data_IF_117853335901
#
_entry.id   IF_117853335901
#
_cell.length_a   1.000
_cell.length_b   1.000
_cell.length_c   1.000
_cell.angle_alpha   90.00
_cell.angle_beta   90.00
_cell.angle_gamma   90.00
#
_symmetry.space_group_name_H-M   'P 1'
#
loop_
_entity.id
_entity.type
_entity.pdbx_description
1 polymer ?
#
# COMPACT_ATOMS: atom_id res chain seq x y z
N UNK A 1 -20.30 13.79 -0.29
CA UNK A 1 -19.32 13.39 0.16
C UNK A 1 -19.45 12.89 1.73
N UNK A 2 -18.79 12.20 1.78
CA UNK A 2 -18.54 11.16 3.15
C UNK A 2 -17.31 11.80 3.57
N UNK A 3 -17.36 12.91 4.62
CA UNK A 3 -16.44 13.75 5.07
C UNK A 3 -14.99 12.73 5.80
N UNK A 4 -15.33 11.08 6.01
CA UNK A 4 -13.91 10.63 6.31
C UNK A 4 -13.88 10.44 5.14
N UNK A 5 -14.31 9.80 4.00
CA UNK A 5 -13.69 9.25 3.01
C UNK A 5 -12.69 10.18 2.18
N UNK A 6 -13.03 11.97 2.35
CA UNK A 6 -11.82 12.43 1.82
C UNK A 6 -10.66 12.88 2.56
N UNK A 7 -11.16 12.59 4.43
CA UNK A 7 -10.10 12.45 5.35
C UNK A 7 -8.96 11.44 5.42
N UNK A 8 -9.75 10.60 4.54
CA UNK A 8 -9.49 9.12 4.67
C UNK A 8 -8.34 8.76 3.64
N UNK A 9 -8.83 9.88 1.96
CA UNK A 9 -7.79 10.30 0.95
C UNK A 9 -6.60 10.97 0.71
N UNK A 10 -6.85 12.00 1.36
CA UNK A 10 -5.58 12.83 2.27
C UNK A 10 -6.16 14.17 1.51
N UNK A 11 -7.22 14.05 0.93
CA UNK A 11 -7.96 15.39 0.86
C UNK A 11 -8.42 16.46 1.35
N UNK A 12 -8.41 16.16 3.02
CA UNK A 12 -8.37 17.10 3.83
C UNK A 12 -7.32 17.93 4.07
N UNK A 13 -7.48 19.20 3.79
CA UNK A 13 -6.21 19.73 4.04
C UNK A 13 -6.51 21.41 5.62
N UNK A 14 -5.89 20.31 6.93
CA UNK A 14 -5.94 21.16 7.75
C UNK A 14 -4.95 21.73 8.29
N UNK A 15 -5.06 22.71 9.33
CA UNK A 15 -3.93 23.93 9.40
C UNK A 15 -3.17 23.00 10.77
N UNK A 16 -1.82 22.95 10.57
CA UNK A 16 -0.85 22.30 11.28
C UNK A 16 -0.28 21.25 10.90
N UNK A 17 -1.22 20.57 9.50
CA UNK A 17 -0.92 19.24 9.13
C UNK A 17 0.32 19.61 7.60
N UNK A 18 0.69 18.90 7.23
CA UNK A 18 1.27 18.26 5.53
C UNK A 18 0.20 18.16 5.05
N UNK A 19 0.41 19.07 3.66
CA UNK A 19 -0.45 18.62 2.09
C UNK A 19 -0.37 17.72 2.47
N UNK A 20 -1.12 16.45 1.63
CA UNK A 20 -1.67 15.02 1.71
C UNK A 20 -1.16 14.54 3.03
N UNK A 21 -1.83 14.63 3.54
CA UNK A 21 -2.36 14.26 5.46
C UNK A 21 -3.31 13.31 5.11
N UNK A 22 -3.59 12.34 5.78
CA UNK A 22 -4.72 11.68 5.45
C UNK A 22 -4.82 10.87 7.10
N UNK A 23 -6.18 10.64 7.41
CA UNK A 23 -6.74 10.33 8.63
C UNK A 23 -6.84 8.51 8.62
N UNK A 24 -6.63 8.16 9.38
CA UNK A 24 -7.76 6.57 9.70
C UNK A 24 -8.96 6.64 10.69
N UNK A 25 -9.73 5.57 10.32
CA UNK A 25 -10.79 5.40 11.57
C UNK A 25 -10.04 4.34 12.18
N UNK A 26 -10.33 4.66 13.86
CA UNK A 26 -9.42 4.19 15.01
C UNK A 26 -10.24 2.53 14.95
N UNK A 27 -9.37 1.79 14.84
CA UNK A 27 -10.00 0.23 14.80
C UNK A 27 -9.80 0.08 16.34
N UNK A 28 -10.99 -0.71 16.47
CA UNK A 28 -10.99 -0.53 18.37
C UNK A 28 -11.05 -2.13 18.12
N UNK A 29 -10.74 -3.09 17.55
CA UNK A 29 -10.45 -4.69 17.62
C UNK A 29 -11.81 -5.50 16.63
N UNK A 30 -11.75 -6.78 17.35
CA UNK A 30 -12.52 -7.76 16.36
C UNK A 30 -14.07 -7.85 17.31
N UNK A 31 -15.40 -8.15 16.65
CA UNK A 31 -16.07 -8.42 17.73
C UNK A 31 -15.94 -10.06 17.77
N UNK A 32 -16.12 -10.75 19.42
CA UNK A 32 -16.04 -11.67 19.71
C UNK A 32 -16.88 -13.19 19.12
N UNK A 33 -18.02 -12.60 18.68
CA UNK A 33 -19.24 -13.47 18.36
C UNK A 33 -18.68 -14.04 17.05
N UNK A 34 -18.74 -13.10 15.76
CA UNK A 34 -18.98 -13.31 14.37
C UNK A 34 -17.78 -12.64 13.79
N UNK A 35 -16.65 -11.93 14.87
CA UNK A 35 -15.20 -11.26 13.89
C UNK A 35 -15.07 -10.96 13.00
N UNK A 36 -16.22 -9.58 12.96
CA UNK A 36 -16.46 -8.32 12.33
C UNK A 36 -15.83 -7.81 13.03
N UNK A 37 -15.13 -6.54 12.37
CA UNK A 37 -14.13 -5.62 12.46
C UNK A 37 -15.27 -4.24 13.63
N UNK A 38 -14.85 -4.09 14.47
CA UNK A 38 -15.09 -2.54 15.18
C UNK A 38 -14.43 -1.70 15.43
N UNK A 39 -15.17 -0.28 15.26
CA UNK A 39 -14.19 1.18 15.13
C UNK A 39 -14.77 2.16 16.38
N UNK A 40 -14.04 2.69 17.27
CA UNK A 40 -14.12 4.01 17.84
C UNK A 40 -14.15 5.07 17.35
N UNK A 41 -15.66 5.22 16.91
CA UNK A 41 -16.03 6.62 16.75
C UNK A 41 -15.97 7.51 17.49
N UNK A 42 -15.59 7.65 18.74
CA UNK A 42 -16.17 8.75 19.94
C UNK A 42 -16.02 9.78 19.12
N UNK A 43 -16.50 11.26 19.23
CA UNK A 43 -16.38 12.49 18.58
C UNK A 43 -17.68 12.83 17.53
N UNK A 44 -18.06 11.35 16.74
CA UNK A 44 -18.52 11.32 15.78
C UNK A 44 -20.19 11.55 16.32
N UNK A 45 -20.46 11.54 17.51
CA UNK A 45 -21.71 12.92 17.67
C UNK A 45 -21.98 14.00 17.85
N UNK A 46 -20.49 14.62 17.49
CA UNK A 46 -20.53 16.13 17.62
C UNK A 46 -21.24 16.56 15.86
N UNK A 47 -21.91 17.77 16.15
CA UNK A 47 -22.69 18.09 15.19
C UNK A 47 -21.34 18.79 14.18
N UNK A 48 -20.05 19.14 14.76
CA UNK A 48 -19.15 19.52 14.32
C UNK A 48 -18.53 18.57 13.36
N UNK A 49 -18.87 17.34 14.04
CA UNK A 49 -17.84 16.16 13.39
C UNK A 49 -18.39 16.33 11.99
N UNK A 50 -19.98 16.43 11.63
CA UNK A 50 -20.12 16.68 10.16
C UNK A 50 -19.05 17.30 8.83
N UNK A 51 -18.57 18.29 9.90
CA UNK A 51 -17.63 19.09 8.50
C UNK A 51 -16.04 18.64 8.45
N UNK A 52 -16.15 18.35 10.14
CA UNK A 52 -14.37 17.70 10.77
C UNK A 52 -14.35 16.56 11.19
N UNK A 53 -13.98 15.21 10.04
CA UNK A 53 -13.68 14.08 10.34
C UNK A 53 -12.48 14.03 11.21
N UNK A 54 -11.89 14.58 11.94
CA UNK A 54 -10.79 14.73 12.29
C UNK A 54 -10.80 14.54 13.86
N UNK A 55 -11.97 14.91 14.54
CA UNK A 55 -12.42 14.51 15.93
C UNK A 55 -12.81 13.26 16.07
N UNK A 56 -12.91 12.23 14.89
CA UNK A 56 -13.53 10.50 15.46
C UNK A 56 -12.63 10.17 14.31
N UNK A 57 -11.24 10.33 13.83
CA UNK A 57 -10.40 9.78 13.43
C UNK A 57 -8.88 10.10 13.96
N UNK A 58 -8.14 9.05 13.95
CA UNK A 58 -6.53 9.70 13.95
C UNK A 58 -5.63 9.71 12.65
N UNK A 59 -4.96 11.06 12.91
CA UNK A 59 -3.82 11.07 12.16
C UNK A 59 -2.84 10.24 11.90
N UNK A 60 -2.53 9.61 10.63
CA UNK A 60 -1.83 8.41 10.08
C UNK A 60 -0.93 8.63 9.43
N UNK A 61 -0.91 9.66 8.91
CA UNK A 61 0.52 10.29 8.25
C UNK A 61 0.42 11.29 6.88
N UNK A 62 1.25 11.16 5.82
CA UNK A 62 1.00 11.84 4.44
C UNK A 62 1.33 11.00 3.49
N UNK A 63 0.64 10.86 2.60
CA UNK A 63 0.97 10.34 1.14
C UNK A 63 2.33 10.65 0.21
N UNK A 64 2.75 11.91 0.42
CA UNK A 64 4.15 11.93 -0.25
C UNK A 64 4.69 12.04 0.90
N UNK A 65 6.51 11.56 0.15
CA UNK A 65 7.26 11.34 0.63
C UNK A 65 8.06 12.43 1.36
N UNK A 66 8.90 12.53 2.02
CA UNK A 66 9.58 13.58 2.63
C UNK A 66 11.01 13.83 1.80
N UNK A 67 11.12 12.88 1.07
CA UNK A 67 12.25 12.65 0.46
C UNK A 67 12.64 11.78 -0.82
N UNK A 68 12.97 12.00 -2.06
CA UNK A 68 13.13 11.35 -2.98
C UNK A 68 14.35 11.26 -3.50
N UNK A 69 15.27 10.39 -3.72
CA UNK A 69 16.56 10.17 -4.91
C UNK A 69 16.29 9.99 -5.54
N UNK A 70 16.74 10.18 -6.78
CA UNK A 70 17.68 9.46 -7.58
C UNK A 70 19.03 9.03 -7.60
N UNK A 71 19.23 8.01 -7.81
CA UNK A 71 20.87 8.01 -7.83
C UNK A 71 21.41 7.25 -8.95
N UNK A 72 22.28 7.58 -10.23
CA UNK A 72 22.26 6.55 -11.32
C UNK A 72 24.17 6.53 -11.16
N UNK A 73 24.85 5.55 -11.53
CA UNK A 73 26.24 5.51 -11.91
C UNK A 73 26.45 4.49 -12.98
N UNK A 74 27.45 5.15 -13.80
CA UNK A 74 27.88 4.14 -14.67
C UNK A 74 29.45 4.00 -14.70
N UNK A 75 30.07 3.11 -14.57
CA UNK A 75 31.45 2.25 -14.37
C UNK A 75 32.03 2.00 -15.65
N UNK A 76 33.01 2.43 -16.63
CA UNK A 76 33.92 1.72 -17.30
C UNK A 76 34.88 1.21 -17.26
N UNK A 77 35.20 0.00 -17.39
CA UNK A 77 36.91 -0.71 -17.27
C UNK A 77 37.03 -1.08 -19.14
N UNK A 78 37.94 -0.03 -19.62
CA UNK A 78 38.05 -0.67 -20.80
C UNK A 78 37.19 -0.96 -21.89
N UNK A 79 36.67 -1.89 -22.56
CA UNK A 79 35.80 -1.80 -23.18
C UNK A 79 34.34 -2.49 -22.60
N UNK A 80 34.72 -3.02 -21.00
CA UNK A 80 33.25 -3.30 -20.41
C UNK A 80 32.36 -1.74 -20.21
N UNK A 81 31.49 -1.76 -19.66
CA UNK A 81 30.78 -0.71 -19.16
C UNK A 81 29.41 -1.53 -18.27
N UNK A 82 29.11 -1.02 -17.32
CA UNK A 82 28.49 -1.37 -15.85
C UNK A 82 27.78 0.55 -15.69
N UNK A 83 26.33 0.48 -15.96
CA UNK A 83 25.43 1.01 -15.43
C UNK A 83 24.18 0.56 -14.50
N UNK A 84 23.64 1.41 -13.68
CA UNK A 84 22.51 1.28 -13.27
C UNK A 84 21.90 2.37 -12.37
N UNK A 85 20.80 2.30 -12.15
CA UNK A 85 19.69 3.33 -11.39
C UNK A 85 18.98 2.85 -10.36
N UNK A 86 19.37 3.86 -9.38
CA UNK A 86 18.69 3.40 -8.59
C UNK A 86 17.48 4.50 -7.46
N UNK A 87 16.61 4.48 -6.75
CA UNK A 87 15.47 5.28 -6.46
C UNK A 87 15.17 5.09 -5.03
N UNK A 88 14.84 5.65 -4.00
CA UNK A 88 14.66 5.94 -3.12
C UNK A 88 13.33 6.37 -2.56
N UNK A 89 12.12 6.49 -1.83
CA UNK A 89 11.38 7.41 -1.02
C UNK A 89 11.47 6.85 -0.41
N UNK A 90 10.91 7.89 0.72
CA UNK A 90 11.02 8.04 2.49
C UNK A 90 10.23 8.82 2.93
N UNK A 91 9.56 8.20 4.36
CA UNK A 91 8.97 9.25 5.11
C UNK A 91 7.57 9.73 4.81
N UNK A 92 7.12 8.89 3.46
CA UNK A 92 5.37 8.26 3.81
C UNK A 92 4.73 7.30 4.17
N UNK A 93 3.24 7.47 4.22
CA UNK A 93 2.34 6.45 4.70
C UNK A 93 1.39 6.18 3.78
N UNK A 94 1.26 5.12 3.61
CA UNK A 94 -0.45 4.44 3.00
C UNK A 94 -0.96 3.56 3.68
N UNK A 95 -2.57 3.49 2.59
CA UNK A 95 -3.20 1.89 3.34
C UNK A 95 -2.80 0.87 2.61
N UNK A 96 -2.47 -0.08 3.42
CA UNK A 96 -2.69 -1.32 2.26
C UNK A 96 -4.00 -1.79 1.57
N UNK A 97 -3.34 -2.13 0.16
CA UNK A 97 -4.24 -2.72 -0.33
C UNK A 97 -5.45 -3.58 0.09
N UNK A 98 -6.99 -2.87 -0.47
CA UNK A 98 -7.77 -4.18 0.29
C UNK A 98 -7.56 -5.38 0.17
N UNK A 99 -8.30 -6.38 1.08
CA UNK A 99 -7.91 -7.43 1.25
C UNK A 99 -8.70 -8.78 -0.38
N UNK A 100 -9.36 -7.85 -0.66
CA UNK A 100 -10.10 -8.08 -2.13
C UNK A 100 -11.58 -7.50 -1.97
N UNK A 101 -12.46 -7.71 -3.04
CA UNK A 101 -13.65 -6.56 -2.93
C UNK A 101 -14.55 -7.42 -2.49
N UNK A 102 -14.53 -6.67 -1.20
CA UNK A 102 -15.15 -7.58 0.35
C UNK A 102 -16.85 -6.30 0.61
N UNK A 103 -17.27 -5.49 -0.64
CA UNK A 103 -18.25 -4.61 0.39
C UNK A 103 -19.55 -5.16 -0.30
N UNK A 104 -19.88 -6.19 -0.90
CA UNK A 104 -21.22 -6.66 -0.68
C UNK A 104 -21.11 -8.33 -1.05
N UNK A 105 -20.41 -8.79 -0.77
CA UNK A 105 -20.65 -10.67 -1.74
C UNK A 105 -19.43 -11.19 -0.62
N UNK A 106 -20.40 -12.45 -0.30
CA UNK A 106 -19.11 -14.08 -0.32
C UNK A 106 -18.07 -14.32 -0.86
N UNK A 107 -16.68 -13.95 -0.75
CA UNK A 107 -15.69 -14.25 -1.89
C UNK A 107 -15.96 -15.39 -2.56
N UNK A 108 -15.93 -15.05 -3.58
CA UNK A 108 -16.05 -16.43 -4.89
C UNK A 108 -14.89 -16.87 -4.74
N UNK A 109 -15.11 -18.87 -4.97
CA UNK A 109 -14.29 -19.47 -4.82
C UNK A 109 -13.57 -19.27 -6.28
N UNK A 110 -14.03 -18.88 -7.14
CA UNK A 110 -12.83 -18.25 -8.62
C UNK A 110 -12.01 -17.33 -8.08
N UNK A 111 -12.09 -16.67 -7.80
CA UNK A 111 -11.41 -14.75 -6.98
C UNK A 111 -10.41 -15.46 -6.23
N UNK A 112 -8.77 -14.64 -6.86
CA UNK A 112 -7.76 -14.66 -6.10
C UNK A 112 -8.04 -13.91 -4.63
N UNK A 113 -7.46 -14.45 -3.54
CA UNK A 113 -7.65 -13.80 -2.15
C UNK A 113 -6.50 -13.49 -1.67
N UNK A 114 -6.02 -12.54 -1.03
CA UNK A 114 -5.15 -11.71 0.09
C UNK A 114 -4.79 -13.08 0.77
N UNK A 115 -3.21 -13.42 0.49
CA UNK A 115 -2.99 -13.94 1.91
C UNK A 115 -2.70 -14.08 3.15
N UNK A 116 -3.46 -13.03 3.62
CA UNK A 116 -3.68 -12.29 4.98
C UNK A 116 -4.87 -12.77 5.54
N UNK A 117 -5.87 -13.27 4.51
CA UNK A 117 -7.23 -14.04 4.91
C UNK A 117 -6.45 -15.35 5.38
N UNK A 118 -5.59 -16.20 5.82
CA UNK A 118 -4.92 -17.27 6.32
C UNK A 118 -5.09 -16.83 8.02
N UNK A 119 -4.91 -15.57 8.29
CA UNK A 119 -4.67 -15.10 9.47
C UNK A 119 -6.10 -14.47 10.52
N UNK A 120 -7.34 -14.66 9.38
CA UNK A 120 -8.51 -14.23 9.91
C UNK A 120 -9.15 -14.91 11.04
N UNK A 121 -9.73 -14.41 11.73
CA UNK A 121 -10.61 -14.34 12.98
C UNK A 121 -11.62 -15.62 12.03
N UNK A 122 -11.32 -16.73 13.11
CA UNK A 122 -12.35 -18.02 12.91
C UNK A 122 -13.32 -18.28 13.48
N UNK A 123 -13.42 -18.05 14.96
CA UNK A 123 -13.68 -18.35 16.09
C UNK A 123 -13.38 -17.78 17.75
N UNK A 124 -14.29 -17.64 17.94
CA UNK A 124 -14.25 -16.94 19.40
C UNK A 124 -12.95 -17.58 20.51
N UNK A 125 -12.23 -15.81 20.33
CA UNK A 125 -10.92 -16.09 20.86
C UNK A 125 -9.64 -15.60 20.12
N UNK A 126 -10.06 -15.90 18.92
CA UNK A 126 -9.22 -15.28 18.02
C UNK A 126 -9.14 -13.77 17.83
N UNK A 127 -9.94 -13.00 17.85
CA UNK A 127 -9.96 -11.70 18.26
C UNK A 127 -8.54 -11.38 19.13
N UNK A 128 -8.29 -11.91 20.08
CA UNK A 128 -6.85 -11.48 20.87
C UNK A 128 -5.62 -11.95 20.61
N UNK A 129 -5.92 -12.28 19.21
CA UNK A 129 -4.86 -13.28 18.13
C UNK A 129 -4.23 -12.64 16.55
N UNK A 130 -5.48 -11.80 16.46
CA UNK A 130 -5.64 -11.52 14.54
C UNK A 130 -6.48 -10.20 15.14
N UNK A 131 -6.02 -9.04 13.91
CA UNK A 131 -6.63 -8.21 13.83
C UNK A 131 -6.90 -8.15 12.82
N UNK A 132 -7.04 -9.34 11.74
CA UNK A 132 -7.91 -9.54 10.22
C UNK A 132 -9.54 -10.14 10.53
N UNK A 133 -10.58 -9.50 10.29
CA UNK A 133 -11.49 -9.52 10.51
C UNK A 133 -11.97 -11.02 10.30
N UNK A 134 -13.36 -11.32 10.41
CA UNK A 134 -13.85 -12.81 9.59
C UNK A 134 -14.03 -12.50 7.93
N UNK A 135 -14.90 -13.93 7.19
CA UNK A 135 -14.59 -13.33 5.89
C UNK A 135 -15.91 -12.93 6.16
N UNK A 136 -16.08 -11.66 5.22
CA UNK A 136 -17.87 -11.50 4.72
C UNK A 136 -18.71 -12.44 4.59
N UNK A 137 -19.74 -12.32 5.62
CA UNK A 137 -20.83 -13.19 5.65
C UNK A 137 -22.34 -12.49 5.44
N UNK A 138 -23.53 -13.44 5.71
CA UNK A 138 -24.27 -12.82 5.20
C UNK A 138 -24.70 -11.52 6.49
N UNK A 139 -24.31 -11.75 7.99
CA UNK A 139 -24.52 -11.71 9.31
C UNK A 139 -23.61 -10.58 9.62
N UNK A 140 -22.25 -10.82 8.88
CA UNK A 140 -21.58 -9.52 9.57
C UNK A 140 -21.30 -8.48 7.94
N UNK A 141 -21.93 -8.95 7.32
CA UNK A 141 -21.87 -7.81 6.39
C UNK A 141 -23.37 -6.49 6.11
N UNK A 142 -24.44 -7.54 6.98
CA UNK A 142 -25.76 -6.82 7.07
C UNK A 142 -25.19 -6.08 8.34
N UNK A 143 -24.41 -6.16 9.35
CA UNK A 143 -24.42 -5.93 10.79
C UNK A 143 -23.24 -4.00 10.16
N UNK A 144 -24.28 -2.96 9.76
CA UNK A 144 -23.97 -1.28 9.03
C UNK A 144 -22.99 -1.12 10.21
N UNK A 145 -22.27 -0.23 10.40
CA UNK A 145 -21.73 0.80 10.77
C UNK A 145 -22.37 1.68 10.76
N UNK A 146 -22.78 2.53 12.01
CA UNK A 146 -23.27 3.95 11.76
C UNK A 146 -22.19 4.85 11.67
N UNK A 147 -21.42 6.30 10.92
CA UNK A 147 -20.75 7.05 10.87
C UNK A 147 -22.08 8.21 10.34
N UNK A 148 -21.56 9.09 11.64
CA UNK A 148 -22.17 10.39 11.60
C UNK A 148 -24.30 9.69 11.40
N UNK A 149 -24.43 10.52 10.04
CA UNK A 149 -25.92 9.96 9.72
C UNK A 149 -26.22 8.76 8.76
N UNK A 150 -24.72 8.10 8.23
CA UNK A 150 -24.59 7.22 7.26
C UNK A 150 -24.30 5.59 7.68
N UNK A 151 -25.09 4.66 7.24
CA UNK A 151 -24.78 3.10 7.34
C UNK A 151 -23.57 2.83 6.63
N UNK A 152 -22.38 2.78 7.00
CA UNK A 152 -21.31 2.10 6.23
C UNK A 152 -21.04 0.59 6.07
N UNK A 153 -20.55 -0.10 5.28
CA UNK A 153 -20.00 -1.15 5.29
C UNK A 153 -18.88 -1.25 6.45
N UNK A 154 -18.43 -2.40 7.14
CA UNK A 154 -17.67 -2.38 8.49
C UNK A 154 -16.12 -2.70 7.45
N UNK A 155 -16.44 -3.45 6.52
CA UNK A 155 -14.90 -4.11 5.44
C UNK A 155 -14.68 -3.01 4.74
N UNK A 156 -15.27 -1.95 4.15
CA UNK A 156 -14.88 -0.69 3.43
C UNK A 156 -14.23 0.28 4.64
N UNK A 157 -14.40 0.08 5.61
CA UNK A 157 -14.39 1.10 7.36
C UNK A 157 -13.17 0.47 7.47
N UNK A 158 -12.70 -1.05 7.61
CA UNK A 158 -11.19 -1.74 7.89
C UNK A 158 -10.44 -1.31 6.38
N UNK A 159 -10.90 -1.02 5.54
CA UNK A 159 -9.72 -1.10 4.65
C UNK A 159 -9.44 0.64 5.00
N UNK A 160 -9.77 1.30 5.56
CA UNK A 160 -9.43 2.57 6.31
C UNK A 160 -9.10 2.87 6.91
N UNK A 161 -8.68 2.01 8.27
CA UNK A 161 -8.73 1.89 9.69
C UNK A 161 -6.95 1.70 9.82
N UNK A 162 -7.06 2.36 11.38
CA UNK A 162 -5.32 2.78 12.04
C UNK A 162 -4.49 1.15 11.17
N UNK A 163 -5.54 0.15 11.65
CA UNK A 163 -4.50 -1.31 11.59
C UNK A 163 -3.74 -0.98 10.23
N UNK A 164 -4.43 -0.77 8.99
CA UNK A 164 -4.00 -1.01 7.88
C UNK A 164 -3.18 0.29 7.26
N UNK A 165 -2.89 1.06 8.00
CA UNK A 165 -1.71 1.97 7.63
C UNK A 165 -0.56 1.87 7.96
N UNK A 166 0.56 2.04 6.62
CA UNK A 166 1.59 1.48 6.83
C UNK A 166 2.43 2.13 6.52
N UNK A 167 4.11 2.04 6.97
CA UNK A 167 5.32 3.22 6.24
C UNK A 167 5.54 2.49 4.50
N UNK A 168 5.75 3.25 3.81
CA UNK A 168 5.41 3.37 2.22
C UNK A 168 7.26 3.53 1.89
N UNK A 169 7.92 3.41 2.32
CA UNK A 169 9.38 3.67 2.10
C UNK A 169 9.78 2.20 1.40
N UNK A 170 10.46 2.95 -0.03
CA UNK A 170 11.40 1.74 -0.56
C UNK A 170 12.72 2.45 -1.47
N UNK A 171 13.81 1.16 -1.82
CA UNK A 171 14.72 1.55 -2.24
C UNK A 171 14.27 0.98 -3.59
N UNK A 172 14.31 1.10 -5.08
CA UNK A 172 14.19 0.04 -5.89
C UNK A 172 15.49 0.24 -6.78
N UNK A 173 16.32 -0.82 -7.60
CA UNK A 173 16.57 -0.70 -8.47
C UNK A 173 16.05 -0.45 -10.18
N UNK A 174 16.37 0.26 -10.51
CA UNK A 174 15.02 0.36 -12.07
C UNK A 174 15.67 -0.46 -13.52
N UNK A 175 17.11 -0.19 -13.32
CA UNK A 175 17.91 -0.97 -14.35
C UNK A 175 19.00 -1.55 -13.94
N UNK A 176 20.09 -2.93 -14.15
CA UNK A 176 21.41 -2.70 -14.17
C UNK A 176 21.62 -3.56 -15.81
N UNK A 177 22.64 -2.29 -16.64
CA UNK A 177 22.99 -2.62 -18.02
C UNK A 177 24.65 -2.94 -18.11
N UNK A 178 24.89 -3.79 -18.53
CA UNK A 178 26.06 -4.47 -18.63
C UNK A 178 26.61 -4.41 -20.35
N UNK A 179 27.35 -3.84 -20.74
CA UNK A 179 27.97 -3.50 -22.30
C UNK A 179 29.53 -3.56 -22.08
N UNK A 180 29.69 -4.61 -23.32
CA UNK A 180 31.07 -5.02 -23.53
C UNK A 180 31.23 -4.58 -25.34
N UNK A 181 32.16 -3.73 -25.51
CA UNK A 181 32.57 -3.84 -26.87
C UNK A 181 33.56 -4.49 -27.20
N UNK A 182 33.47 -5.24 -28.30
CA UNK A 182 34.64 -5.91 -28.66
C UNK A 182 36.19 -4.66 -29.47
N UNK A 183 37.20 -4.89 -28.75
CA UNK A 183 38.31 -4.40 -29.20
C UNK A 183 38.66 -4.18 -31.01
N UNK A 184 38.92 -3.15 -31.44
CA UNK A 184 39.36 -2.90 -32.79
C UNK A 184 40.00 -4.34 -33.38
N UNK A 185 41.77 -4.76 -32.54
CA UNK A 185 42.09 -5.73 -32.98
C UNK A 185 41.50 -7.16 -33.20
N UNK A 186 40.54 -7.01 -32.55
CA UNK A 186 39.97 -8.60 -32.75
C UNK A 186 38.84 -9.20 -33.66
N UNK A 187 38.92 -7.54 -34.59
CA UNK A 187 37.69 -7.66 -35.68
C UNK A 187 38.61 -7.87 -36.56
N UNK A 188 37.50 -8.65 -37.81
CA UNK A 188 38.05 -8.64 -39.47
C UNK A 188 37.92 -7.09 -39.75
N UNK A 189 38.55 -6.99 -40.78
CA UNK A 189 38.86 -5.54 -41.65
C UNK A 189 37.49 -5.20 -42.09
N UNK A 190 36.48 -5.78 -42.46
CA UNK A 190 35.54 -5.80 -42.78
C UNK A 190 34.21 -4.79 -41.57
N UNK A 191 34.29 -4.99 -40.80
CA UNK A 191 33.67 -5.32 -38.96
C UNK A 191 34.35 -3.77 -38.68
N UNK A 192 33.55 -2.40 -38.44
CA UNK A 192 34.24 -1.37 -37.95
C UNK A 192 33.79 -1.72 -36.34
N UNK A 193 32.93 -2.22 -35.76
CA UNK A 193 32.29 -2.68 -34.25
C UNK A 193 31.25 -3.54 -34.01
N UNK A 194 31.80 -4.10 -33.14
CA UNK A 194 30.58 -5.04 -32.64
C UNK A 194 30.54 -5.25 -31.08
N UNK A 195 29.64 -5.23 -30.91
CA UNK A 195 29.26 -4.49 -29.05
C UNK A 195 28.26 -5.80 -28.53
N UNK A 196 27.99 -5.82 -27.55
CA UNK A 196 27.10 -6.58 -26.62
C UNK A 196 26.29 -6.04 -25.38
N UNK A 197 24.86 -6.11 -25.23
CA UNK A 197 24.61 -5.29 -23.91
C UNK A 197 23.75 -6.44 -23.23
N UNK A 198 23.75 -6.64 -22.03
CA UNK A 198 22.58 -7.10 -21.75
C UNK A 198 22.18 -6.28 -20.47
N UNK A 199 20.75 -6.16 -20.44
CA UNK A 199 20.16 -5.07 -19.37
C UNK A 199 18.98 -5.90 -18.82
N UNK A 200 18.65 -6.24 -17.26
CA UNK A 200 18.03 -6.57 -16.14
C UNK A 200 17.37 -4.88 -15.92
N UNK A 201 15.67 -4.94 -16.25
CA UNK A 201 15.44 -4.00 -15.69
C UNK A 201 14.25 -4.46 -14.22
N UNK A 202 14.24 -3.78 -13.51
CA UNK A 202 13.37 -3.82 -12.21
C UNK A 202 14.17 -5.14 -11.30
N UNK A 203 15.54 -5.66 -11.46
CA UNK A 203 16.06 -6.50 -11.00
C UNK A 203 15.83 -6.54 -9.27
N UNK A 204 15.98 -5.38 -8.34
CA UNK A 204 15.26 -5.79 -7.11
C UNK A 204 14.90 -4.10 -6.61
N UNK A 205 13.91 -4.93 -5.08
CA UNK A 205 13.59 -3.81 -4.58
C UNK A 205 13.49 -4.22 -3.05
N UNK A 206 13.80 -3.22 -2.47
CA UNK A 206 13.88 -3.23 -1.11
C UNK A 206 13.04 -2.41 -0.65
N UNK A 207 11.70 -2.73 0.20
CA UNK A 207 10.59 -2.03 1.00
C UNK A 207 10.16 -2.38 2.39
N UNK A 208 9.72 -1.54 2.76
CA UNK A 208 9.23 -1.80 4.02
C UNK A 208 8.52 -3.15 3.90
N UNK A 209 8.57 -3.86 5.43
CA UNK A 209 7.87 -5.50 5.47
C UNK A 209 6.53 -5.58 5.60
N UNK A 210 6.22 -4.18 6.26
CA UNK A 210 4.63 -3.93 6.62
C UNK A 210 3.61 -3.69 5.14
N UNK A 211 4.43 -3.55 3.82
CA UNK A 211 3.19 -4.31 2.76
C UNK A 211 3.24 -5.65 2.48
N UNK A 212 3.52 -6.17 3.06
CA UNK A 212 3.39 -7.82 3.30
C UNK A 212 3.76 -8.81 1.75
N UNK A 213 4.45 -7.87 0.93
CA UNK A 213 4.88 -8.31 -0.11
C UNK A 213 4.80 -8.11 -1.21
N UNK A 214 3.61 -6.90 -1.08
CA UNK A 214 2.91 -6.15 -2.30
C UNK A 214 4.09 -5.09 -2.25
N UNK A 215 3.98 -4.20 -3.76
CA UNK A 215 4.63 -3.29 -4.44
C UNK A 215 4.15 -1.84 -3.74
N UNK A 216 4.70 -0.84 -3.19
CA UNK A 216 4.25 0.32 -2.59
C UNK A 216 4.01 1.35 -3.68
N UNK A 217 4.22 1.25 -4.55
CA UNK A 217 3.92 1.82 -5.82
C UNK A 217 2.78 1.53 -6.54
N UNK A 218 2.09 0.58 -5.87
CA UNK A 218 0.75 -0.21 -6.41
C UNK A 218 0.29 -0.43 -5.52
N UNK A 219 -0.13 -0.15 -4.31
CA UNK A 219 -0.55 0.46 -3.46
C UNK A 219 -2.58 0.25 -3.53
N UNK A 220 -2.92 1.05 -4.37
CA UNK A 220 -4.16 0.84 -4.57
C UNK A 220 -5.16 0.44 -5.43
N UNK A 221 -4.44 -0.88 -5.10
CA UNK A 221 -5.14 -1.94 -6.53
C UNK A 221 -5.15 -2.06 -7.51
N UNK A 222 -4.10 -1.78 -8.44
CA UNK A 222 -3.57 -2.11 -9.65
C UNK A 222 -2.60 -3.72 -9.69
N UNK A 223 -2.68 -4.22 -10.62
CA UNK A 223 -1.83 -5.17 -10.71
C UNK A 223 -0.02 -4.95 -10.93
N UNK A 224 0.48 -5.72 -9.39
CA UNK A 224 1.86 -5.53 -9.78
C UNK A 224 1.91 -5.44 -11.29
N UNK A 225 3.24 -4.70 -11.18
CA UNK A 225 3.90 -5.11 -12.61
C UNK A 225 4.21 -6.70 -12.78
N UNK A 226 4.05 -7.42 -13.72
CA UNK A 226 4.25 -8.52 -14.29
C UNK A 226 5.95 -8.38 -14.51
N UNK A 227 6.95 -9.33 -13.57
CA UNK A 227 7.88 -9.79 -13.82
C UNK A 227 8.62 -10.63 -14.57
#
# INVERSE_FOLDING_TARGET
THNWSEAASGNLNKKGYAVSSFWALRFAGLNAEHGGPMFDLSGSELEEAKSDATLYMDYAGKMEPDFNCGVSFSIRYKTLSLSSGLYLSVGNQTFLAPMGRLTQSIPSEYENMSTEWVKRWRKPGDEKITNVPSLPNMITSAKKVRVLDLDENPYDLYAKSTVRVVDAWYLRCGSISLSYSVPERLLPGTLQAIGFSFSLGNPFQIRSKDFKGRDPEVALGGQPLQR
#
